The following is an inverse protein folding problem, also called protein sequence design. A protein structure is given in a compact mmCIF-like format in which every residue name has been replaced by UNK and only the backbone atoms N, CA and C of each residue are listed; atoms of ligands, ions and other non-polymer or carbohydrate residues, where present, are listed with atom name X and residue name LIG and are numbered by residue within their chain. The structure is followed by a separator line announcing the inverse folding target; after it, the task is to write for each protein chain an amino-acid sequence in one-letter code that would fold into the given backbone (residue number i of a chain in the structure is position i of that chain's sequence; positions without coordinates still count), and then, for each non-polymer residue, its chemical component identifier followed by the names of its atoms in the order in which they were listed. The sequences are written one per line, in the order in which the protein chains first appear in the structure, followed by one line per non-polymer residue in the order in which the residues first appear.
data_IF_978956316892
#
_entry.id   IF_978956316892
#
_cell.length_a   1.000
_cell.length_b   1.000
_cell.length_c   1.000
_cell.angle_alpha   90.00
_cell.angle_beta   90.00
_cell.angle_gamma   90.00
#
_symmetry.space_group_name_H-M   'P 1'
#
loop_
_entity.id
_entity.type
_entity.pdbx_description
1 polymer ?
#
# COMPACT_ATOMS: atom_id res chain seq x y z
N UNK A 1 -13.08 4.67 -8.72
CA UNK A 1 -11.62 4.30 -8.26
C UNK A 1 -10.71 3.71 -9.07
N UNK A 2 -11.08 2.78 -10.09
CA UNK A 2 -9.75 2.47 -10.98
C UNK A 2 -10.25 3.41 -11.90
N UNK A 3 -10.74 4.14 -12.34
CA UNK A 3 -10.85 5.29 -13.11
C UNK A 3 -9.25 6.45 -12.68
N UNK A 4 -9.87 7.01 -12.07
CA UNK A 4 -8.70 7.69 -10.86
C UNK A 4 -7.26 7.03 -11.02
N UNK A 5 -6.67 6.06 -10.43
CA UNK A 5 -5.69 5.21 -10.86
C UNK A 5 -5.30 5.45 -12.09
N UNK A 6 -5.92 4.74 -12.83
CA UNK A 6 -5.78 4.76 -14.67
C UNK A 6 -5.22 6.05 -15.16
N UNK A 7 -6.35 7.29 -14.59
CA UNK A 7 -6.06 8.32 -15.01
C UNK A 7 -4.59 8.93 -14.35
N UNK A 8 -4.07 8.53 -13.10
CA UNK A 8 -3.03 8.96 -12.57
C UNK A 8 -1.75 8.34 -13.30
N UNK A 9 -1.90 6.79 -13.46
CA UNK A 9 -1.01 6.17 -14.38
C UNK A 9 -0.54 6.72 -15.59
N UNK A 10 -1.11 7.35 -16.20
CA UNK A 10 -1.64 7.81 -17.67
C UNK A 10 -0.53 9.40 -17.27
N UNK A 11 -1.38 10.31 -16.54
CA UNK A 11 -0.41 11.29 -16.06
C UNK A 11 0.95 11.07 -16.31
N UNK A 12 1.41 9.99 -15.48
CA UNK A 12 2.85 9.29 -14.62
C UNK A 12 3.20 8.84 -15.71
N UNK A 13 2.84 8.10 -16.79
CA UNK A 13 3.24 7.64 -17.70
C UNK A 13 5.18 7.54 -18.00
N UNK A 14 5.33 8.14 -18.39
CA UNK A 14 7.22 8.83 -18.22
C UNK A 14 7.43 7.61 -17.80
N UNK A 15 6.87 7.73 -16.20
CA UNK A 15 7.90 7.19 -14.66
C UNK A 15 7.30 5.11 -14.86
N UNK A 16 6.19 5.20 -15.18
CA UNK A 16 5.81 3.75 -15.65
C UNK A 16 6.73 2.83 -15.74
N UNK A 17 6.81 1.68 -15.72
CA UNK A 17 7.59 0.32 -16.15
C UNK A 17 7.51 0.21 -17.71
N UNK A 18 8.73 -0.03 -18.26
CA UNK A 18 9.14 0.01 -19.35
C UNK A 18 7.77 -1.02 -20.71
N UNK A 19 7.12 -1.78 -20.08
CA UNK A 19 5.91 -2.18 -20.59
C UNK A 19 4.63 -1.17 -20.66
N UNK A 20 4.81 -0.91 -19.90
CA UNK A 20 3.25 0.56 -20.11
C UNK A 20 4.29 1.96 -20.60
N UNK A 21 5.33 2.26 -20.32
CA UNK A 21 6.10 3.27 -20.81
C UNK A 21 6.04 3.94 -22.61
N UNK A 22 6.12 2.63 -22.92
CA UNK A 22 6.27 2.51 -24.63
C UNK A 22 4.38 3.15 -24.75
N UNK A 23 3.48 3.10 -24.35
CA UNK A 23 2.68 3.74 -24.64
C UNK A 23 2.15 5.39 -24.47
N UNK A 24 3.46 6.08 -24.05
CA UNK A 24 3.91 7.47 -24.61
C UNK A 24 3.62 7.61 -25.68
N UNK A 25 3.97 7.05 -26.38
CA UNK A 25 4.32 7.11 -28.23
C UNK A 25 2.67 7.02 -28.81
N UNK A 26 2.07 6.84 -28.04
CA UNK A 26 0.22 6.47 -28.26
C UNK A 26 -0.46 7.81 -28.04
N UNK A 27 -1.42 8.15 -28.90
CA UNK A 27 -2.37 9.63 -28.51
C UNK A 27 -3.03 9.22 -27.21
N UNK A 28 -3.39 9.69 -26.33
CA UNK A 28 -4.21 9.71 -24.99
C UNK A 28 -5.38 8.99 -24.65
N UNK A 29 -5.93 9.18 -25.93
CA UNK A 29 -7.31 7.96 -26.02
C UNK A 29 -7.15 5.98 -26.22
N UNK A 30 -6.03 6.09 -27.26
CA UNK A 30 -5.26 4.99 -27.41
C UNK A 30 -4.59 4.86 -25.90
N UNK A 31 -4.13 5.31 -25.56
CA UNK A 31 -3.37 5.17 -24.32
C UNK A 31 -4.49 4.54 -23.09
N UNK A 32 -5.27 5.10 -22.82
CA UNK A 32 -6.65 4.67 -22.28
C UNK A 32 -7.28 3.39 -22.25
N UNK A 33 -7.53 3.22 -23.69
CA UNK A 33 -8.10 2.21 -24.53
C UNK A 33 -7.46 0.78 -23.80
N UNK A 34 -5.89 0.93 -24.26
CA UNK A 34 -4.80 -0.04 -23.80
C UNK A 34 -4.76 -0.59 -22.59
N UNK A 35 -4.21 0.71 -21.81
CA UNK A 35 -4.21 0.65 -20.40
C UNK A 35 -5.70 -0.19 -19.53
N UNK A 36 -6.78 -0.26 -20.40
CA UNK A 36 -8.19 -0.51 -19.24
C UNK A 36 -8.11 -1.84 -20.02
N UNK A 37 -7.76 -2.06 -21.29
CA UNK A 37 -7.67 -4.24 -21.56
C UNK A 37 -6.81 -4.97 -20.64
N UNK A 38 -5.47 -4.03 -20.25
CA UNK A 38 -4.57 -4.36 -19.84
C UNK A 38 -5.36 -4.48 -18.39
N UNK A 39 -5.56 -3.11 -17.52
CA UNK A 39 -6.07 -3.56 -16.22
C UNK A 39 -7.55 -4.82 -16.12
N UNK A 40 -8.11 -4.51 -17.24
CA UNK A 40 -9.31 -5.57 -16.93
C UNK A 40 -8.95 -7.40 -17.09
N UNK A 41 -8.08 -7.69 -17.96
CA UNK A 41 -7.51 -8.62 -17.57
C UNK A 41 -6.13 -9.20 -16.69
N UNK A 42 -6.25 -8.41 -15.98
CA UNK A 42 -5.03 -8.51 -15.08
C UNK A 42 -5.80 -8.50 -13.11
N UNK A 43 -6.76 -7.43 -13.54
CA UNK A 43 -7.59 -7.22 -12.21
C UNK A 43 -8.83 -7.80 -12.59
N UNK A 44 -9.27 -9.31 -12.16
CA UNK A 44 -10.03 -10.15 -11.91
C UNK A 44 -10.79 -9.48 -10.80
N UNK A 45 -12.13 -10.06 -10.42
CA UNK A 45 -12.19 -9.99 -8.94
C UNK A 45 -12.95 -10.92 -8.62
N UNK A 46 -13.05 -12.15 -7.70
CA UNK A 46 -13.75 -13.46 -7.38
C UNK A 46 -13.41 -13.16 -6.00
N UNK A 47 -15.01 -13.21 -5.38
CA UNK A 47 -15.41 -13.39 -4.01
C UNK A 47 -15.15 -14.67 -3.24
N UNK A 48 -14.20 -14.79 -2.72
CA UNK A 48 -13.55 -15.74 -1.34
C UNK A 48 -13.97 -15.47 0.05
N UNK A 49 -14.74 -16.34 0.24
CA UNK A 49 -14.49 -16.56 2.12
C UNK A 49 -13.77 -17.03 2.58
N UNK A 50 -12.79 -16.15 3.24
CA UNK A 50 -11.99 -16.38 3.76
C UNK A 50 -12.14 -16.09 5.75
N UNK A 51 -10.99 -16.59 6.63
CA UNK A 51 -11.12 -15.50 7.83
C UNK A 51 -10.20 -14.65 7.91
N UNK A 52 -10.59 -13.80 8.64
CA UNK A 52 -10.31 -12.21 9.20
C UNK A 52 -9.28 -13.13 10.56
N UNK A 53 -8.21 -12.26 10.66
CA UNK A 53 -7.74 -12.83 11.83
C UNK A 53 -6.34 -11.28 12.10
N UNK A 54 -5.91 -11.07 13.45
CA UNK A 54 -5.17 -9.79 13.32
C UNK A 54 -3.90 -10.24 13.07
N UNK A 55 -2.64 -9.62 13.32
CA UNK A 55 -1.66 -9.90 12.99
C UNK A 55 -0.73 -10.82 14.50
N UNK A 56 -1.41 -10.38 15.34
CA UNK A 56 -0.92 -10.73 16.57
C UNK A 56 -1.37 -12.15 17.29
N UNK A 57 -2.63 -12.16 16.80
CA UNK A 57 -3.30 -13.82 16.56
C UNK A 57 -2.40 -14.89 15.41
N UNK A 58 -1.81 -14.35 14.64
CA UNK A 58 -0.79 -15.00 13.37
C UNK A 58 0.52 -15.06 14.54
N UNK A 59 1.32 -14.29 15.06
CA UNK A 59 1.95 -14.09 15.67
C UNK A 59 2.49 -14.54 16.76
N UNK A 60 1.22 -15.46 17.91
CA UNK A 60 0.73 -16.15 18.90
C UNK A 60 0.41 -17.30 18.44
N UNK A 61 0.19 -17.98 17.16
CA UNK A 61 -0.09 -19.11 16.68
C UNK A 61 1.30 -19.33 16.09
N UNK A 62 2.05 -18.56 15.66
CA UNK A 62 3.33 -19.24 15.07
C UNK A 62 4.61 -18.80 15.51
N UNK A 63 4.18 -18.09 17.30
CA UNK A 63 5.45 -18.04 17.74
C UNK A 63 6.41 -17.50 17.70
N UNK A 64 6.22 -16.31 16.68
CA UNK A 64 6.69 -15.46 16.08
C UNK A 64 7.52 -14.21 17.24
N UNK A 65 8.94 -14.43 17.34
CA UNK A 65 9.56 -13.30 18.71
C UNK A 65 9.81 -12.67 17.92
N UNK A 66 9.94 -12.13 16.97
CA UNK A 66 10.68 -11.32 15.58
C UNK A 66 10.19 -10.85 14.55
N UNK A 67 9.84 -9.57 13.80
CA UNK A 67 9.67 -9.38 12.71
C UNK A 67 10.50 -7.59 12.05
N UNK A 68 11.54 -8.51 11.61
CA UNK A 68 12.65 -7.41 11.26
C UNK A 68 12.05 -6.39 10.29
N UNK A 69 10.83 -6.55 9.14
CA UNK A 69 10.54 -6.05 8.49
C UNK A 69 9.40 -6.70 8.20
N UNK A 70 8.03 -5.36 8.46
CA UNK A 70 6.86 -5.58 8.24
C UNK A 70 6.09 -5.11 7.10
N UNK A 71 5.72 -5.66 5.92
CA UNK A 71 5.50 -5.22 4.54
C UNK A 71 3.68 -5.45 4.58
N UNK A 72 3.37 -4.22 4.83
CA UNK A 72 1.99 -4.40 4.05
C UNK A 72 1.35 -3.58 3.13
N UNK A 73 0.34 -4.33 2.58
CA UNK A 73 -0.01 -3.82 0.93
C UNK A 73 -1.85 -4.58 0.90
N UNK A 74 -2.56 -4.02 1.29
CA UNK A 74 -3.90 -4.64 1.80
C UNK A 74 -5.13 -4.32 1.65
N UNK A 75 -4.79 -2.94 0.75
CA UNK A 75 -5.80 -2.09 0.17
C UNK A 75 -7.05 -1.47 0.61
N UNK A 76 -6.48 -0.75 1.43
CA UNK A 76 -7.73 0.19 1.99
C UNK A 76 -7.80 0.16 3.13
N UNK A 77 -7.38 -1.37 4.02
CA UNK A 77 -7.30 -1.71 5.42
C UNK A 77 -5.84 -1.76 6.34
N UNK A 78 -5.06 -0.54 5.51
CA UNK A 78 -3.93 -0.79 5.91
C UNK A 78 -3.76 -0.21 7.66
N UNK A 79 -4.83 0.52 7.89
CA UNK A 79 -5.53 1.04 9.32
C UNK A 79 -5.82 0.24 10.42
N UNK A 80 -6.59 -0.87 9.51
CA UNK A 80 -6.97 -2.03 10.57
C UNK A 80 -6.09 -3.24 10.65
N UNK A 81 -5.14 -3.12 9.75
CA UNK A 81 -3.90 -4.17 10.57
C UNK A 81 -2.88 -3.57 11.63
N UNK A 82 -2.93 -2.60 11.77
CA UNK A 82 -1.88 -1.90 12.57
C UNK A 82 -2.71 -1.92 14.22
N UNK A 83 -4.49 -1.58 14.14
CA UNK A 83 -5.13 -1.80 15.18
C UNK A 83 -4.90 -3.16 15.65
N UNK A 84 -5.36 -4.42 14.44
CA UNK A 84 -4.90 -5.64 15.68
C UNK A 84 -3.89 -5.84 15.98
N UNK A 85 -3.02 -5.56 16.58
CA UNK A 85 -1.67 -5.58 16.95
C UNK A 85 -1.77 -4.98 18.33
N UNK A 86 -1.30 -6.31 19.10
CA UNK A 86 -1.45 -6.27 20.54
C UNK A 86 -0.06 -5.17 21.04
N UNK A 87 -0.68 -4.29 22.04
CA UNK A 87 0.73 -3.47 22.84
C UNK A 87 1.76 -4.48 23.23
N UNK A 88 1.86 -5.51 23.44
CA UNK A 88 2.89 -6.20 24.08
C UNK A 88 4.09 -6.40 22.61
N UNK A 89 3.38 -6.72 21.44
CA UNK A 89 3.28 -7.24 19.87
C UNK A 89 4.66 -6.28 19.00
N UNK A 90 4.00 -4.65 19.76
CA UNK A 90 4.55 -3.83 18.81
C UNK A 90 6.05 -4.24 19.15
N UNK A 91 7.03 -4.57 20.10
CA UNK A 91 7.97 -4.75 20.61
C UNK A 91 8.99 -5.25 19.63
N UNK A 92 8.14 -6.54 19.26
CA UNK A 92 8.85 -7.28 17.34
C UNK A 92 8.94 -6.85 16.44
N UNK A 93 8.35 -6.10 16.40
CA UNK A 93 8.32 -5.42 14.80
C UNK A 93 9.43 -4.11 14.88
N UNK A 94 10.67 -4.25 14.06
CA UNK A 94 11.67 -3.42 13.55
C UNK A 94 11.69 -2.45 13.18
N UNK A 95 11.05 -2.42 11.66
CA UNK A 95 10.81 -1.88 10.68
C UNK A 95 9.64 -2.30 9.71
N UNK A 96 8.88 -0.80 9.64
CA UNK A 96 7.40 -0.96 8.73
C UNK A 96 7.70 -0.76 7.27
N UNK A 97 7.11 -1.10 6.38
CA UNK A 97 6.70 -0.51 5.00
C UNK A 97 5.09 -0.76 4.48
N UNK A 98 4.71 0.23 4.59
CA UNK A 98 3.33 0.40 4.01
C UNK A 98 3.24 1.22 3.09
N UNK A 99 1.96 0.71 2.15
CA UNK A 99 1.54 1.48 0.78
C UNK A 99 0.06 1.70 1.93
N UNK A 100 0.15 2.63 1.92
CA UNK A 100 -1.35 3.32 2.00
C UNK A 100 -2.00 4.20 1.44
N UNK A 101 -3.18 3.79 1.35
CA UNK A 101 -4.65 4.87 0.65
C UNK A 101 -4.75 5.52 1.60
N UNK A 102 -4.73 6.97 1.74
CA UNK A 102 -5.27 7.80 2.21
C UNK A 102 -6.39 8.23 2.27
N UNK A 103 -7.24 7.33 2.90
CA UNK A 103 -8.71 8.35 3.00
C UNK A 103 -9.09 8.32 4.89
N UNK A 104 -9.49 9.32 5.06
CA UNK A 104 -10.05 10.00 6.28
C UNK A 104 -8.70 9.89 7.39
N UNK A 105 -7.41 10.97 6.50
CA UNK A 105 -6.74 11.23 7.54
C UNK A 105 -5.72 10.26 7.46
N UNK A 106 -5.53 8.81 6.68
CA UNK A 106 -5.12 7.49 6.75
C UNK A 106 -3.49 7.62 7.40
N UNK A 107 -2.75 8.67 6.30
CA UNK A 107 -1.45 8.35 6.29
C UNK A 107 -1.23 9.67 7.57
N UNK A 108 -1.81 10.18 8.20
CA UNK A 108 -1.47 11.04 9.62
C UNK A 108 -1.96 9.85 10.35
N UNK A 109 -3.38 9.18 10.55
CA UNK A 109 -3.53 8.03 11.86
C UNK A 109 -2.54 7.42 12.23
N UNK A 110 -1.21 6.59 10.77
CA UNK A 110 -0.75 5.42 11.06
C UNK A 110 0.69 6.16 11.41
N UNK A 111 1.26 7.08 11.00
CA UNK A 111 2.09 8.25 11.47
C UNK A 111 2.24 8.32 12.39
N UNK A 112 1.31 8.98 13.46
CA UNK A 112 1.25 9.30 14.93
C UNK A 112 1.55 7.81 15.41
N UNK A 113 0.36 6.53 15.09
CA UNK A 113 0.36 5.53 16.07
C UNK A 113 1.82 4.89 16.08
N UNK A 114 2.55 5.06 14.93
CA UNK A 114 4.12 4.26 14.47
C UNK A 114 4.71 5.07 15.65
N UNK A 115 4.53 6.42 15.22
CA UNK A 115 5.38 7.60 16.61
C UNK A 115 5.31 7.08 17.93
N UNK A 116 4.22 6.67 18.40
CA UNK A 116 3.44 6.88 19.70
C UNK A 116 4.40 4.79 20.23
N UNK A 117 4.53 4.13 19.11
CA UNK A 117 5.37 3.05 19.37
C UNK A 117 6.99 2.64 19.05
N UNK A 118 7.47 4.23 19.51
CA UNK A 118 9.07 4.44 19.35
C UNK A 118 9.56 4.47 17.58
N UNK A 119 8.65 4.07 16.87
CA UNK A 119 9.46 4.12 15.46
C UNK A 119 10.33 5.82 15.15
N UNK A 120 11.50 5.69 15.86
CA UNK A 120 12.28 6.71 15.62
C UNK A 120 11.87 7.99 14.39
N UNK A 121 11.90 7.13 13.36
CA UNK A 121 12.54 7.46 11.49
C UNK A 121 10.97 7.24 10.92
N UNK A 122 10.07 8.07 10.78
CA UNK A 122 8.96 8.03 9.85
C UNK A 122 9.02 8.62 8.43
N UNK A 123 9.22 7.68 7.48
CA UNK A 123 9.32 8.82 6.29
C UNK A 123 8.19 8.62 5.09
N UNK A 124 7.79 9.54 4.64
CA UNK A 124 6.66 9.22 3.71
C UNK A 124 7.64 9.37 2.41
N UNK A 125 7.29 8.68 1.80
CA UNK A 125 6.95 8.80 0.11
C UNK A 125 6.34 8.71 -0.60
N UNK A 126 6.01 8.70 -2.55
CA UNK A 126 4.82 8.31 -3.14
C UNK A 126 5.94 8.12 -4.24
N UNK A 127 5.50 6.53 -4.76
CA UNK A 127 6.35 6.34 -6.29
C UNK A 127 5.59 7.37 -7.02
N UNK A 128 6.97 7.78 -7.97
CA UNK A 128 6.13 8.03 -9.20
C UNK A 128 5.67 8.60 -9.88
N UNK A 129 4.94 6.80 -10.08
CA UNK A 129 3.54 6.42 -10.89
C UNK A 129 2.69 6.83 -10.11
N UNK A 130 2.46 6.88 -9.04
CA UNK A 130 1.52 7.09 -7.94
C UNK A 130 1.57 8.98 -7.69
N UNK A 131 2.16 9.66 -8.29
CA UNK A 131 2.11 11.01 -7.98
C UNK A 131 1.22 11.82 -8.44
N UNK A 132 0.56 12.19 -6.95
CA UNK A 132 -0.95 13.17 -7.19
C UNK A 132 -2.05 11.95 -7.67
N UNK A 133 -2.28 11.06 -6.86
CA UNK A 133 -2.86 9.91 -5.99
C UNK A 133 -3.41 10.18 -4.66
N UNK A 134 -3.87 9.61 -4.04
CA UNK A 134 -4.31 8.97 -2.44
C UNK A 134 -2.80 7.78 -2.13
N UNK A 135 -2.33 7.51 -2.64
CA UNK A 135 -1.70 6.30 -2.58
C UNK A 135 -0.13 6.78 -2.31
N UNK A 136 0.49 6.31 -1.16
CA UNK A 136 1.42 6.85 -0.26
C UNK A 136 2.35 5.27 -0.15
N UNK A 137 3.39 5.44 0.16
CA UNK A 137 4.42 4.93 0.71
C UNK A 137 5.17 5.35 1.86
N UNK A 138 4.83 4.71 3.21
CA UNK A 138 5.52 4.79 4.44
C UNK A 138 6.45 3.74 4.90
N UNK A 139 7.55 4.22 5.05
CA UNK A 139 8.62 3.83 5.53
C UNK A 139 8.93 4.13 6.99
N UNK A 140 9.22 3.17 8.03
CA UNK A 140 9.11 3.03 9.46
C UNK A 140 10.61 2.41 10.05
N UNK A 141 11.16 3.17 10.67
CA UNK A 141 12.53 2.20 11.63
C UNK A 141 12.26 2.63 12.85
N UNK A 142 12.60 1.81 13.77
CA UNK A 142 12.76 2.21 15.38
C UNK A 142 14.71 2.59 15.65
#
# INVERSE_FOLDING_TARGET
MKNYLESTIINNIDKAPPRIRRLRWLPNFLRLIILRKQTKKTFQIERVNCQLRTLSDVLREHNIQQIDLLKIDVEKSELDVFLGIDEQDWQKIKQVVVEVHDIDGRVEKITELLNNHSFSTVILGQEPIFKGSNIFSLHALR
#
